data_IF_645377253890
#
_entry.id   IF_645377253890
#
_cell.length_a   1.000
_cell.length_b   1.000
_cell.length_c   1.000
_cell.angle_alpha   90.00
_cell.angle_beta   90.00
_cell.angle_gamma   90.00
#
_symmetry.space_group_name_H-M   'P 1'
#
loop_
_entity.id
_entity.type
_entity.pdbx_description
1 polymer ?
#
# COMPACT_ATOMS: atom_id res chain seq x y z
N UNK A 1 -7.14 21.85 19.94
CA UNK A 1 -7.07 20.62 19.16
C UNK A 1 -8.48 20.14 18.42
N UNK A 2 -7.88 19.82 16.89
CA UNK A 2 -9.50 19.68 16.17
C UNK A 2 -9.90 17.62 16.50
N UNK A 3 -10.77 17.62 16.06
CA UNK A 3 -10.88 16.09 16.45
C UNK A 3 -10.18 15.25 15.11
N UNK A 4 -10.10 15.59 14.19
CA UNK A 4 -9.11 15.23 12.99
C UNK A 4 -7.76 14.98 13.43
N UNK A 5 -7.10 15.85 14.52
CA UNK A 5 -6.04 16.33 15.18
C UNK A 5 -5.54 14.83 16.21
N UNK A 6 -6.90 14.63 16.99
CA UNK A 6 -6.89 13.57 17.52
C UNK A 6 -7.35 12.05 17.14
N UNK A 7 -7.82 11.97 15.98
CA UNK A 7 -7.93 10.75 14.94
C UNK A 7 -6.78 10.31 14.22
N UNK A 8 -5.69 11.36 14.09
CA UNK A 8 -4.13 11.13 13.74
C UNK A 8 -3.70 10.53 14.69
N UNK A 9 -3.44 10.13 15.94
CA UNK A 9 -2.71 9.57 17.23
C UNK A 9 -1.91 8.09 17.28
N UNK A 10 -3.29 7.50 16.05
CA UNK A 10 -2.99 6.09 16.63
C UNK A 10 -2.02 5.21 15.38
N UNK A 11 -1.70 6.30 14.61
CA UNK A 11 -0.92 6.06 13.43
C UNK A 11 0.62 6.10 13.86
N UNK A 12 1.77 4.92 13.40
CA UNK A 12 3.16 5.64 13.61
C UNK A 12 3.70 6.91 12.96
N UNK A 13 4.56 7.56 13.50
CA UNK A 13 4.87 9.06 12.88
C UNK A 13 6.48 8.48 12.39
N UNK A 14 6.51 9.32 11.50
CA UNK A 14 8.18 9.55 10.61
C UNK A 14 8.41 10.74 10.44
N UNK A 15 10.14 11.41 11.13
CA UNK A 15 10.48 12.55 11.11
C UNK A 15 11.23 12.67 9.49
N UNK A 16 11.34 14.34 8.88
CA UNK A 16 12.13 14.12 8.34
C UNK A 16 13.29 13.69 8.07
N UNK A 17 14.09 13.66 8.68
CA UNK A 17 15.80 12.72 8.60
C UNK A 17 15.25 11.33 8.60
N UNK A 18 14.59 10.90 9.10
CA UNK A 18 13.98 9.47 9.14
C UNK A 18 13.49 9.05 7.99
N UNK A 19 13.09 9.99 7.62
CA UNK A 19 12.60 9.81 5.87
C UNK A 19 13.41 9.59 5.29
N UNK A 20 14.60 10.31 4.90
CA UNK A 20 15.86 10.29 4.33
C UNK A 20 16.19 9.10 4.06
N UNK A 21 16.16 8.79 5.08
CA UNK A 21 17.12 6.74 5.54
C UNK A 21 15.78 5.92 4.45
N UNK A 22 14.98 6.60 4.14
CA UNK A 22 14.48 5.54 2.54
C UNK A 22 15.00 5.77 1.07
N UNK A 23 15.90 6.95 1.27
CA UNK A 23 16.42 7.15 0.40
C UNK A 23 15.69 7.23 -1.03
N UNK A 24 14.68 8.35 -1.26
CA UNK A 24 13.27 8.37 -2.22
C UNK A 24 14.59 8.80 -3.04
N UNK A 25 14.29 8.21 -4.33
CA UNK A 25 14.94 8.68 -6.05
C UNK A 25 14.98 10.34 -6.16
N UNK A 26 13.96 10.96 -5.25
CA UNK A 26 13.59 12.35 -5.31
C UNK A 26 15.01 12.83 -5.13
N UNK A 27 16.06 12.51 -4.29
CA UNK A 27 17.22 13.37 -4.15
C UNK A 27 18.21 13.28 -5.16
N UNK A 28 17.52 12.79 -6.29
CA UNK A 28 18.50 12.53 -7.07
C UNK A 28 18.45 13.97 -8.07
N UNK A 29 16.87 14.38 -7.87
CA UNK A 29 16.48 16.13 -8.70
C UNK A 29 17.01 16.80 -7.74
N UNK A 30 17.68 18.24 -8.13
CA UNK A 30 17.14 19.27 -6.93
C UNK A 30 16.22 19.97 -6.79
N UNK A 31 14.96 19.86 -7.70
CA UNK A 31 14.11 20.63 -7.93
C UNK A 31 13.15 19.59 -6.61
N UNK A 32 13.06 18.33 -6.56
CA UNK A 32 12.24 17.72 -5.84
C UNK A 32 12.54 17.50 -4.59
N UNK A 33 14.51 17.81 -4.46
CA UNK A 33 14.84 17.54 -3.13
C UNK A 33 14.28 18.60 -2.28
N UNK A 34 14.63 19.84 -2.97
CA UNK A 34 14.15 21.20 -2.58
C UNK A 34 12.83 21.12 -1.93
N UNK A 35 11.84 21.00 -2.99
CA UNK A 35 10.53 20.33 -2.41
C UNK A 35 10.47 19.27 -1.13
N UNK A 36 10.87 18.26 -1.33
CA UNK A 36 10.83 17.40 -0.11
C UNK A 36 11.40 17.86 1.30
N UNK A 37 12.26 19.02 1.07
CA UNK A 37 12.70 19.61 1.89
C UNK A 37 11.73 20.70 2.91
N UNK A 38 11.30 21.35 1.54
CA UNK A 38 9.82 22.44 2.22
C UNK A 38 8.89 21.77 2.68
N UNK A 39 8.17 20.61 2.17
CA UNK A 39 7.10 20.33 2.65
C UNK A 39 7.97 19.14 4.25
N UNK A 40 8.83 18.77 4.45
CA UNK A 40 9.69 18.28 5.36
C UNK A 40 9.82 19.10 6.80
N UNK A 41 10.04 20.57 6.46
CA UNK A 41 10.40 21.26 7.35
C UNK A 41 8.43 22.00 7.93
N UNK A 42 7.75 21.57 7.08
CA UNK A 42 6.09 21.93 7.80
C UNK A 42 6.30 21.49 9.26
N UNK A 43 6.31 20.14 9.51
CA UNK A 43 5.63 18.97 10.76
C UNK A 43 7.13 18.63 11.30
N UNK A 44 7.26 18.73 12.39
CA UNK A 44 8.02 17.98 12.93
C UNK A 44 8.10 16.12 12.51
N UNK A 45 6.91 15.85 12.71
CA UNK A 45 6.96 14.13 12.33
C UNK A 45 5.43 14.50 11.64
N UNK A 46 5.35 13.18 10.69
CA UNK A 46 4.15 12.87 9.30
C UNK A 46 4.04 11.66 9.94
N UNK A 47 2.37 11.24 9.46
CA UNK A 47 1.91 10.00 10.14
C UNK A 47 1.48 9.92 8.21
N UNK A 48 1.07 8.18 7.81
CA UNK A 48 0.92 8.13 6.81
C UNK A 48 -0.58 8.96 6.16
N UNK A 49 -1.42 9.26 7.07
CA UNK A 49 -2.82 10.08 6.28
C UNK A 49 -1.96 11.94 6.43
N UNK A 50 -1.23 12.37 6.91
CA UNK A 50 -0.12 13.48 6.53
C UNK A 50 0.25 13.69 5.40
N UNK A 51 0.63 12.15 4.95
CA UNK A 51 1.58 12.31 3.63
C UNK A 51 0.69 12.18 2.32
N UNK A 52 -0.65 11.36 2.75
CA UNK A 52 -1.44 11.16 1.76
C UNK A 52 -2.56 12.00 0.80
N UNK A 53 -2.66 13.18 2.09
CA UNK A 53 -3.14 14.85 2.05
C UNK A 53 -2.53 15.80 1.29
N UNK A 54 -1.32 15.21 1.00
CA UNK A 54 -0.25 16.44 0.29
C UNK A 54 -0.80 16.62 -1.12
N UNK A 55 -1.92 17.31 -1.72
CA UNK A 55 -2.55 16.93 -2.73
C UNK A 55 -1.25 18.11 -4.18
N UNK A 56 -0.45 18.51 -3.58
CA UNK A 56 0.92 19.16 -4.39
C UNK A 56 1.73 18.29 -4.92
N UNK A 57 1.72 16.90 -4.09
CA UNK A 57 2.33 15.84 -4.51
C UNK A 57 1.61 14.43 -5.34
N UNK A 58 2.30 14.00 -6.51
CA UNK A 58 1.28 13.31 -7.21
C UNK A 58 1.26 11.51 -6.54
N UNK A 59 0.26 10.99 -6.92
CA UNK A 59 -0.26 10.17 -6.24
C UNK A 59 0.88 9.02 -5.90
N UNK A 60 1.15 8.79 -6.77
CA UNK A 60 2.47 7.43 -6.86
C UNK A 60 3.46 7.77 -5.76
N UNK A 61 3.89 9.56 -6.14
CA UNK A 61 4.89 9.56 -4.98
C UNK A 61 4.54 9.17 -4.14
N UNK A 62 2.94 9.67 -3.33
CA UNK A 62 2.47 9.66 -1.95
C UNK A 62 2.35 8.05 -1.51
N UNK A 63 2.21 7.19 -2.36
CA UNK A 63 2.22 5.61 -2.08
C UNK A 63 3.04 5.39 -2.33
N UNK A 64 4.62 5.92 -2.66
CA UNK A 64 5.53 5.23 -2.54
C UNK A 64 6.24 5.58 -1.06
N UNK A 65 6.15 6.94 -0.58
CA UNK A 65 6.13 7.01 0.71
C UNK A 65 5.59 6.61 1.90
N UNK A 66 4.44 6.14 1.79
CA UNK A 66 3.91 5.64 2.83
C UNK A 66 3.16 3.76 2.90
N UNK A 67 3.82 3.24 1.73
CA UNK A 67 3.66 1.86 1.87
C UNK A 67 4.77 1.35 2.52
N UNK A 68 5.20 1.52 3.47
CA UNK A 68 6.64 1.00 4.54
C UNK A 68 5.42 0.88 5.52
N UNK A 69 6.66 -0.18 6.59
CA UNK A 69 5.95 -0.56 7.88
C UNK A 69 6.28 0.51 9.00
N UNK A 70 6.89 1.39 8.63
CA UNK A 70 7.35 2.83 9.46
C UNK A 70 6.25 3.92 9.49
N UNK A 71 5.26 3.15 8.45
CA UNK A 71 3.67 3.92 8.76
C UNK A 71 2.63 3.47 8.45
N UNK A 72 2.86 2.12 8.35
CA UNK A 72 1.55 1.10 8.28
C UNK A 72 1.93 0.27 8.99
N UNK A 73 1.15 -0.81 9.71
CA UNK A 73 1.13 -2.14 10.18
C UNK A 73 1.50 -3.25 9.20
N UNK A 74 2.44 -3.93 9.21
CA UNK A 74 2.90 -5.13 8.21
C UNK A 74 1.17 -6.02 8.25
N UNK A 75 0.27 -6.32 9.15
CA UNK A 75 -1.38 -6.65 8.37
C UNK A 75 -2.09 -5.46 7.87
N UNK A 76 -1.40 -4.41 7.88
CA UNK A 76 -2.66 -3.22 7.23
C UNK A 76 -2.09 -3.02 5.53
N UNK A 77 -0.56 -3.23 5.57
CA UNK A 77 -0.01 -3.14 4.26
C UNK A 77 -0.75 -4.66 3.54
N UNK A 78 -0.51 -6.01 4.41
CA UNK A 78 -1.10 -7.17 3.34
C UNK A 78 -2.58 -7.22 2.73
N UNK A 79 -3.22 -6.77 3.74
CA UNK A 79 -4.69 -6.38 3.17
C UNK A 79 -5.09 -4.98 2.54
N UNK A 80 -4.15 -4.43 2.29
CA UNK A 80 -4.46 -3.21 1.38
C UNK A 80 -4.11 -3.71 0.33
N UNK A 81 -3.26 -4.68 0.04
CA UNK A 81 -2.79 -5.87 -1.09
C UNK A 81 -3.39 -6.60 -1.54
N UNK A 82 -4.22 -7.21 -0.80
CA UNK A 82 -5.74 -8.02 -0.96
C UNK A 82 -6.81 -7.36 -1.45
N UNK A 83 -6.98 -6.26 -0.94
CA UNK A 83 -8.01 -5.42 -1.46
C UNK A 83 -7.68 -4.34 -3.10
N UNK A 84 -6.47 -4.23 -3.30
CA UNK A 84 -6.16 -3.63 -4.43
C UNK A 84 -5.86 -4.75 -5.55
N UNK A 85 -6.08 -5.54 -5.27
CA UNK A 85 -5.96 -7.12 -5.67
C UNK A 85 -7.26 -7.82 -6.22
N UNK A 86 -8.26 -7.41 -5.27
CA UNK A 86 -10.13 -7.52 -5.36
C UNK A 86 -10.25 -6.47 -6.51
N UNK A 87 -10.01 -5.31 -6.27
CA UNK A 87 -10.11 -4.56 -7.38
C UNK A 87 -9.66 -4.23 -8.61
N UNK A 88 -8.81 -5.15 -9.03
CA UNK A 88 -8.08 -5.49 -9.82
C UNK A 88 -8.96 -6.47 -10.63
N UNK A 89 -9.30 -7.10 -10.07
CA UNK A 89 -10.43 -8.93 -10.60
C UNK A 89 -11.51 -7.95 -10.47
N UNK A 90 -12.04 -7.32 -9.98
CA UNK A 90 -13.26 -6.76 -10.37
C UNK A 90 -13.60 -6.54 -11.62
N UNK A 91 -12.46 -5.61 -11.97
CA UNK A 91 -11.83 -5.04 -13.48
C UNK A 91 -12.01 -5.94 -14.59
N UNK A 92 -11.92 -7.37 -14.37
CA UNK A 92 -12.13 -8.24 -15.46
C UNK A 92 -13.42 -9.25 -15.41
N UNK A 93 -13.71 -9.27 -16.64
CA UNK A 93 -15.20 -9.92 -16.91
C UNK A 93 -15.10 -11.64 -16.15
N UNK A 94 -14.05 -12.27 -16.09
CA UNK A 94 -13.73 -13.62 -16.03
C UNK A 94 -12.40 -13.84 -15.25
N UNK A 95 -12.37 -13.44 -14.04
CA UNK A 95 -11.28 -13.63 -13.22
C UNK A 95 -10.91 -14.94 -13.24
N UNK A 96 -9.23 -15.03 -13.15
CA UNK A 96 -8.96 -16.74 -13.21
C UNK A 96 -9.14 -17.00 -11.59
N UNK A 97 -9.95 -18.40 -10.94
CA UNK A 97 -10.36 -18.66 -10.41
C UNK A 97 -9.06 -18.88 -9.38
N UNK A 98 -8.31 -18.90 -9.90
CA UNK A 98 -7.00 -19.54 -8.84
C UNK A 98 -6.69 -18.21 -8.43
N UNK A 99 -6.53 -17.05 -9.01
CA UNK A 99 -5.87 -15.41 -8.39
C UNK A 99 -7.16 -15.17 -7.16
N UNK A 100 -8.28 -15.34 -7.59
CA UNK A 100 -9.18 -14.86 -6.27
C UNK A 100 -8.88 -15.91 -5.15
N UNK A 101 -8.59 -17.94 -5.43
CA UNK A 101 -7.73 -18.22 -4.08
C UNK A 101 -6.69 -17.76 -3.53
N UNK A 102 -6.02 -17.49 -4.18
CA UNK A 102 -4.96 -16.83 -3.49
C UNK A 102 -5.22 -15.40 -2.90
N UNK A 103 -5.82 -14.64 -3.14
CA UNK A 103 -6.20 -13.60 -2.36
C UNK A 103 -7.28 -14.14 -0.94
N UNK A 104 -8.02 -14.80 -1.16
CA UNK A 104 -7.96 -16.08 -0.06
C UNK A 104 -7.69 -16.66 1.11
N UNK A 105 -6.50 -17.59 0.52
CA UNK A 105 -5.20 -17.58 1.23
C UNK A 105 -4.57 -16.78 2.36
N UNK A 106 -4.22 -15.58 1.61
CA UNK A 106 -3.14 -14.48 1.99
C UNK A 106 -4.22 -13.79 3.07
N UNK A 107 -5.51 -13.90 3.52
CA UNK A 107 -6.28 -13.41 3.81
C UNK A 107 -6.66 -14.79 5.55
N UNK A 108 -6.46 -15.95 5.17
CA UNK A 108 -6.63 -16.84 5.75
C UNK A 108 -5.27 -17.43 6.91
N UNK A 109 -4.11 -16.90 5.99
CA UNK A 109 -2.80 -16.47 6.74
C UNK A 109 -2.58 -15.34 7.72
N UNK A 110 -3.12 -14.31 7.14
CA UNK A 110 -3.16 -13.42 8.35
C UNK A 110 -3.75 -13.60 9.31
N UNK A 111 -4.92 -14.62 9.12
CA UNK A 111 -5.38 -15.00 10.79
C UNK A 111 -4.95 -16.17 11.11
N UNK A 112 -4.07 -16.80 10.67
CA UNK A 112 -2.77 -18.14 11.39
C UNK A 112 -3.70 -19.43 11.05
N UNK A 113 -4.57 -19.16 10.06
CA UNK A 113 -5.64 -20.51 9.87
C UNK A 113 -4.89 -21.55 8.71
N UNK A 114 -3.78 -20.44 8.27
CA UNK A 114 -3.13 -21.44 7.23
C UNK A 114 -1.43 -21.51 7.39
N UNK A 115 -0.66 -22.35 7.40
CA UNK A 115 1.14 -21.95 7.50
C UNK A 115 1.82 -21.21 6.63
N UNK A 116 2.70 -20.38 6.39
CA UNK A 116 3.74 -20.41 5.31
C UNK A 116 4.09 -21.23 4.30
N UNK A 117 3.65 -22.70 4.89
CA UNK A 117 3.99 -23.39 3.57
C UNK A 117 2.76 -23.66 2.69
N UNK A 118 1.67 -23.99 3.46
CA UNK A 118 0.26 -23.95 2.52
C UNK A 118 -0.16 -22.59 1.69
N UNK A 119 0.26 -21.30 2.47
CA UNK A 119 0.43 -20.45 1.48
C UNK A 119 0.89 -20.11 0.47
N UNK A 120 2.00 -20.25 0.55
CA UNK A 120 3.45 -21.04 -0.79
C UNK A 120 2.76 -21.48 -2.11
N UNK A 121 2.05 -23.09 -1.44
CA UNK A 121 1.91 -24.18 -2.31
C UNK A 121 0.02 -23.47 -2.99
N UNK A 122 -0.33 -22.72 -2.25
CA UNK A 122 -1.28 -22.14 -3.40
C UNK A 122 -0.88 -21.00 -4.24
N UNK A 123 0.01 -19.82 -3.88
CA UNK A 123 0.03 -19.09 -4.21
C UNK A 123 1.29 -19.46 -5.24
N UNK A 124 2.18 -20.46 -5.70
CA UNK A 124 2.75 -20.88 -6.71
C UNK A 124 1.98 -21.64 -7.64
N UNK A 125 0.84 -22.01 -7.43
CA UNK A 125 -0.34 -22.36 -8.82
C UNK A 125 -0.51 -21.16 -9.74
N UNK A 126 -0.25 -20.52 -9.23
CA UNK A 126 -1.01 -18.62 -10.00
C UNK A 126 -0.25 -17.89 -10.80
N UNK A 127 1.09 -18.83 -10.79
CA UNK A 127 1.98 -18.05 -11.42
C UNK A 127 2.18 -18.04 -13.15
N UNK A 128 0.95 -18.72 -13.66
CA UNK A 128 0.34 -18.78 -14.92
C UNK A 128 -1.01 -18.13 -14.97
N UNK A 129 -1.85 -17.16 -14.03
CA UNK A 129 -3.05 -16.65 -13.82
C UNK A 129 -3.40 -15.10 -14.04
N UNK A 130 -2.26 -14.29 -13.58
CA UNK A 130 -2.46 -12.90 -13.89
C UNK A 130 -0.80 -12.40 -13.00
N UNK A 131 -0.17 -11.12 -12.84
CA UNK A 131 0.60 -10.77 -12.16
C UNK A 131 0.63 -10.15 -10.98
N UNK A 132 -0.49 -9.05 -11.08
CA UNK A 132 -0.84 -8.60 -9.65
C UNK A 132 -1.09 -9.55 -8.53
N UNK A 133 -1.63 -10.88 -9.04
CA UNK A 133 -1.80 -11.90 -7.81
C UNK A 133 -0.61 -12.64 -7.08
N UNK A 134 0.20 -12.53 -8.25
CA UNK A 134 1.51 -13.48 -7.75
C UNK A 134 2.48 -12.65 -6.73
N UNK A 135 2.50 -10.87 -6.44
CA UNK A 135 2.78 -10.48 -5.66
C UNK A 135 2.28 -10.66 -4.06
N UNK A 136 1.20 -10.84 -3.96
CA UNK A 136 0.39 -11.03 -2.85
C UNK A 136 1.15 -12.01 -2.13
N UNK A 137 1.51 -12.90 -2.83
CA UNK A 137 1.96 -14.72 -2.96
C UNK A 137 3.11 -14.73 -2.52
N UNK A 138 4.27 -13.87 -2.08
CA UNK A 138 5.42 -13.81 -1.79
C UNK A 138 5.56 -13.34 -0.39
N UNK A 139 6.48 -14.15 0.31
CA UNK A 139 6.53 -13.54 1.24
C UNK A 139 8.04 -12.15 1.28
N UNK A 140 7.42 -11.37 0.50
CA UNK A 140 8.30 -9.98 0.53
C UNK A 140 7.66 -9.56 1.76
N UNK A 141 8.49 -8.62 2.00
CA UNK A 141 8.16 -7.51 2.91
C UNK A 141 6.68 -7.02 2.75
N UNK A 142 5.87 -6.56 3.56
CA UNK A 142 4.01 -6.10 3.33
C UNK A 142 4.41 -4.95 2.49
N UNK A 143 5.34 -3.90 2.73
CA UNK A 143 5.70 -2.98 1.69
C UNK A 143 5.64 -3.55 0.01
N UNK A 144 6.83 -4.32 0.10
CA UNK A 144 6.99 -4.53 -1.48
C UNK A 144 5.76 -5.33 -2.21
N UNK A 145 5.17 -6.07 -1.40
CA UNK A 145 3.75 -6.74 -2.10
C UNK A 145 2.87 -5.78 -2.34
N UNK A 146 2.36 -4.90 -1.59
CA UNK A 146 1.27 -3.56 -1.19
C UNK A 146 1.92 -2.94 -2.87
N UNK A 147 3.28 -2.28 -2.36
CA UNK A 147 3.51 -1.34 -3.99
C UNK A 147 3.65 -2.05 -4.98
N UNK A 148 4.19 -3.09 -5.21
CA UNK A 148 3.89 -4.18 -6.52
C UNK A 148 2.77 -4.21 -6.92
N UNK A 149 1.50 -4.46 -6.02
CA UNK A 149 0.37 -4.92 -6.06
C UNK A 149 -0.25 -3.60 -6.79
N UNK A 150 -0.08 -2.52 -6.08
CA UNK A 150 -0.10 -1.28 -6.75
C UNK A 150 -0.51 -0.73 -7.72
N UNK A 151 1.33 -0.98 -7.89
CA UNK A 151 1.44 -0.67 -9.73
C UNK A 151 1.03 -1.86 -10.47
N UNK A 152 1.52 -3.08 -10.66
CA UNK A 152 0.55 -3.96 -11.32
C UNK A 152 -1.05 -3.65 -11.42
N UNK A 153 -1.67 -3.46 -11.05
CA UNK A 153 -3.21 -2.84 -10.74
C UNK A 153 -3.53 -1.87 -11.58
N UNK A 154 -2.25 -0.21 -11.51
CA UNK A 154 -2.69 0.67 -12.42
C UNK A 154 -2.49 -0.14 -13.79
N UNK A 155 -1.37 -0.75 -14.28
CA UNK A 155 -1.21 -1.03 -15.42
C UNK A 155 -1.87 -1.95 -16.19
N UNK A 156 -2.81 -2.84 -15.17
CA UNK A 156 -3.94 -3.89 -15.74
C UNK A 156 -5.29 -3.14 -16.09
N UNK A 157 -5.35 -2.02 -14.93
CA UNK A 157 -6.58 -1.39 -15.31
C UNK A 157 -6.27 -0.08 -16.25
N UNK A 158 -5.28 0.01 -16.23
CA UNK A 158 -5.14 1.12 -17.46
C UNK A 158 -5.60 3.02 -17.38
N UNK A 159 -6.42 3.01 -16.43
CA UNK A 159 -7.51 4.25 -16.28
C UNK A 159 -6.32 5.28 -15.56
N UNK A 160 -6.44 6.21 -15.58
CA UNK A 160 -5.57 7.58 -15.04
C UNK A 160 -6.50 7.52 -13.47
N UNK A 161 -7.34 7.09 -13.26
CA UNK A 161 -8.49 7.10 -12.11
C UNK A 161 -8.11 6.05 -11.23
N UNK A 162 -7.24 4.84 -11.73
CA UNK A 162 -7.00 3.59 -10.75
C UNK A 162 -6.03 4.07 -9.58
N UNK A 163 -5.32 5.21 -9.91
CA UNK A 163 -4.32 5.80 -8.72
C UNK A 163 -5.30 6.74 -7.47
N UNK A 164 -6.55 7.32 -8.34
CA UNK A 164 -7.31 7.71 -6.88
C UNK A 164 -8.41 6.17 -6.38
N UNK A 165 -8.71 5.69 -6.86
CA UNK A 165 -9.04 4.65 -6.52
C UNK A 165 -8.18 3.72 -5.37
N UNK A 166 -7.07 3.64 -5.39
CA UNK A 166 -6.44 2.50 -5.15
C UNK A 166 -5.93 3.59 -3.68
N UNK A 167 -5.62 4.97 -3.87
CA UNK A 167 -5.83 6.20 -2.90
C UNK A 167 -6.74 5.77 -1.87
N UNK A 168 -8.26 5.98 -2.24
CA UNK A 168 -9.30 5.74 -1.55
C UNK A 168 -9.56 4.44 -0.78
N UNK A 169 -8.75 2.76 -1.67
CA UNK A 169 -9.39 1.90 -0.74
C UNK A 169 -8.22 1.99 0.52
N UNK A 170 -6.65 2.78 0.17
CA UNK A 170 -6.27 3.18 1.08
C UNK A 170 -6.76 3.84 2.20
N UNK A 171 -6.86 4.85 2.17
CA UNK A 171 -7.65 6.01 3.39
C UNK A 171 -8.75 5.31 3.76
N UNK A 172 -9.67 4.21 3.34
CA UNK A 172 -10.49 3.40 3.42
C UNK A 172 -10.28 2.61 4.48
N UNK A 173 -9.37 1.95 4.16
CA UNK A 173 -8.94 0.77 5.18
C UNK A 173 -8.23 1.38 6.65
N UNK A 174 -7.50 2.48 6.27
CA UNK A 174 -7.24 3.20 7.46
C UNK A 174 -7.63 3.64 8.58
N UNK A 175 -9.31 4.25 7.75
CA UNK A 175 -10.09 4.68 8.91
C UNK A 175 -11.11 2.96 9.66
N UNK A 176 -10.74 1.97 8.91
CA UNK A 176 -11.82 1.11 9.22
C UNK A 176 -11.43 0.34 10.28
N UNK A 177 -9.92 0.64 10.44
CA UNK A 177 -8.60 -0.12 11.09
C UNK A 177 -8.97 0.91 12.36
N UNK A 178 -9.11 2.10 12.25
CA UNK A 178 -9.52 3.05 13.82
C UNK A 178 -10.40 3.02 14.47
N UNK A 179 -11.11 2.43 13.81
CA UNK A 179 -12.73 2.09 14.26
C UNK A 179 -12.64 1.17 15.10
N UNK A 180 -11.58 -0.26 15.27
CA UNK A 180 -11.91 -1.21 15.76
C UNK A 180 -11.12 -1.30 16.92
#
# INVERSE_FOLDING_TARGET
>A
MTQQELANTWLPTVTYEQFLKFKPCWLNDRKRATQLKEIGSRKKEWNALDVLRLEEVNIADRMWAVLREEFLSANLLHEYACRCADYALSKIDNPDPRSIQAVEAKRKWMRGEISDTELKVKCLKVWGAGRAVAWISARAAAWVSALAVVQDTVRVVGQATAWNDLLNILINLIKEEEQQ
#
